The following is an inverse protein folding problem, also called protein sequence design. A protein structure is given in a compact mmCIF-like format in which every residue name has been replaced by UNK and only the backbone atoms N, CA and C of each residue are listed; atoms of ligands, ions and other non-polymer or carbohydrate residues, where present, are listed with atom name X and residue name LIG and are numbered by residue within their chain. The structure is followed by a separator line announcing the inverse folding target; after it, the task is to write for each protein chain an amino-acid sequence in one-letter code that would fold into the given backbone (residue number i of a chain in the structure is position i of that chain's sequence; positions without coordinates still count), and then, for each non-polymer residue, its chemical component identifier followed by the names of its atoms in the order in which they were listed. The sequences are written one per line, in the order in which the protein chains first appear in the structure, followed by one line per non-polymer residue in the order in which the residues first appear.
data_IF_971097327064
#
_entry.id   IF_971097327064
#
_cell.length_a   1.000
_cell.length_b   1.000
_cell.length_c   1.000
_cell.angle_alpha   90.00
_cell.angle_beta   90.00
_cell.angle_gamma   90.00
#
_symmetry.space_group_name_H-M   'P 1'
#
loop_
_entity.id
_entity.type
_entity.pdbx_description
1 polymer ?
#
# COMPACT_ATOMS: atom_id res chain seq x y z
N UNK A 1 54.42 -12.35 -8.60
CA UNK A 1 53.55 -12.50 -7.66
C UNK A 1 52.89 -10.74 -7.61
N UNK A 2 53.81 -9.62 -7.36
CA UNK A 2 53.30 -8.12 -7.91
C UNK A 2 52.24 -7.87 -9.00
N UNK A 3 52.61 -8.60 -10.07
CA UNK A 3 51.30 -8.47 -10.97
C UNK A 3 49.79 -8.65 -11.13
N UNK A 4 49.91 -9.57 -10.06
CA UNK A 4 48.43 -10.50 -9.81
C UNK A 4 48.00 -9.61 -8.42
N UNK A 5 48.65 -8.95 -7.90
CA UNK A 5 48.09 -8.20 -6.09
C UNK A 5 47.48 -6.94 -7.31
N UNK A 6 47.85 -6.43 -8.33
CA UNK A 6 47.84 -5.32 -8.55
C UNK A 6 46.31 -5.46 -9.94
N UNK A 7 46.37 -6.32 -10.63
CA UNK A 7 45.14 -6.64 -11.29
C UNK A 7 44.11 -7.12 -10.25
N UNK A 8 44.39 -7.62 -9.35
CA UNK A 8 43.39 -8.16 -8.05
C UNK A 8 42.90 -6.69 -7.82
N UNK A 9 43.84 -5.84 -7.27
CA UNK A 9 43.52 -4.81 -6.59
C UNK A 9 42.52 -3.42 -7.15
N UNK A 10 42.99 -3.44 -9.04
CA UNK A 10 42.15 -2.42 -9.94
C UNK A 10 40.72 -2.90 -10.03
N UNK A 11 40.43 -4.42 -10.07
CA UNK A 11 39.18 -5.30 -10.41
C UNK A 11 38.10 -4.84 -9.10
N UNK A 12 38.81 -4.45 -8.23
CA UNK A 12 38.05 -4.00 -6.95
C UNK A 12 37.53 -2.86 -6.70
N UNK A 13 38.61 -1.87 -7.28
CA UNK A 13 38.48 -0.37 -7.24
C UNK A 13 37.37 -0.31 -8.35
N UNK A 14 37.20 -1.09 -9.62
CA UNK A 14 36.28 -0.37 -10.43
C UNK A 14 34.83 -1.37 -9.92
N UNK A 15 34.69 -2.18 -8.83
CA UNK A 15 33.22 -2.42 -8.93
C UNK A 15 33.01 -1.36 -8.14
N UNK A 16 33.51 -0.89 -7.22
CA UNK A 16 33.26 -0.07 -6.29
C UNK A 16 31.76 1.23 -7.34
N UNK A 17 32.25 1.50 -8.32
CA UNK A 17 31.32 2.57 -8.75
C UNK A 17 29.94 2.13 -8.98
N UNK A 18 29.91 0.88 -9.60
CA UNK A 18 28.71 0.11 -10.15
C UNK A 18 27.98 -0.17 -8.96
N UNK A 19 28.38 -0.97 -7.76
CA UNK A 19 27.79 -1.27 -7.31
C UNK A 19 27.12 0.03 -5.91
N UNK A 20 28.14 1.42 -6.11
CA UNK A 20 27.56 3.00 -5.24
C UNK A 20 26.26 3.29 -5.95
N UNK A 21 26.17 2.87 -7.25
CA UNK A 21 25.14 3.90 -8.01
C UNK A 21 24.11 2.88 -7.97
N UNK A 22 24.52 1.20 -8.30
CA UNK A 22 22.90 0.59 -8.07
C UNK A 22 22.66 0.36 -6.60
N UNK A 23 23.08 0.55 -5.82
CA UNK A 23 22.79 0.79 -4.38
C UNK A 23 22.14 2.11 -3.96
N UNK A 24 22.69 3.49 -4.64
CA UNK A 24 21.86 4.55 -4.48
C UNK A 24 20.59 4.70 -5.06
N UNK A 25 20.41 3.70 -6.38
CA UNK A 25 19.33 3.83 -7.12
C UNK A 25 18.29 3.01 -6.30
N UNK A 26 18.80 1.78 -5.93
CA UNK A 26 17.71 0.88 -5.06
C UNK A 26 17.22 1.62 -3.56
N UNK A 27 18.32 1.72 -3.64
CA UNK A 27 17.71 2.99 -1.63
C UNK A 27 16.79 4.04 -2.33
N UNK A 28 16.71 4.66 -3.13
CA UNK A 28 15.76 5.60 -3.46
C UNK A 28 14.41 4.69 -3.86
N UNK A 29 14.48 4.24 -4.20
CA UNK A 29 13.08 2.95 -5.24
C UNK A 29 12.36 2.54 -3.96
N UNK A 30 13.54 2.06 -3.24
CA UNK A 30 12.82 1.46 -1.51
C UNK A 30 12.03 2.69 -1.02
N UNK A 31 12.61 3.19 -0.80
CA UNK A 31 12.51 4.73 -0.06
C UNK A 31 11.06 5.16 -0.51
N UNK A 32 10.69 5.46 -1.74
CA UNK A 32 9.68 6.14 -1.90
C UNK A 32 8.53 5.29 -2.39
N UNK A 33 8.76 3.97 -2.94
CA UNK A 33 7.71 3.17 -2.52
C UNK A 33 7.02 2.24 -1.07
N UNK A 34 7.99 2.32 -0.39
CA UNK A 34 7.89 2.43 1.49
C UNK A 34 6.74 3.54 1.83
N UNK A 35 6.88 4.81 1.32
CA UNK A 35 6.31 5.83 1.55
C UNK A 35 4.96 5.64 1.18
N UNK A 36 4.31 5.43 -0.42
CA UNK A 36 3.68 5.71 -1.22
C UNK A 36 2.69 4.26 -0.26
N UNK A 37 3.44 2.89 -0.17
CA UNK A 37 2.66 2.24 0.45
C UNK A 37 2.26 2.70 1.87
N UNK A 38 2.99 2.71 2.61
CA UNK A 38 2.20 3.59 4.23
C UNK A 38 1.58 4.24 4.00
N UNK A 39 1.55 5.41 3.36
CA UNK A 39 0.24 6.26 3.06
C UNK A 39 -1.17 5.96 2.59
N UNK A 40 -0.77 4.81 1.51
CA UNK A 40 -1.76 3.94 0.48
C UNK A 40 -3.03 3.23 2.22
N UNK A 41 -1.75 2.35 2.54
CA UNK A 41 -2.29 1.51 3.88
C UNK A 41 -3.20 2.55 4.85
N UNK A 42 -2.31 3.10 5.72
CA UNK A 42 -2.92 4.51 6.38
C UNK A 42 -4.52 4.86 5.86
N UNK A 43 -4.50 5.43 4.37
CA UNK A 43 -5.54 6.23 4.19
C UNK A 43 -6.50 4.52 4.10
N UNK A 44 -6.26 2.94 3.16
CA UNK A 44 -7.02 2.65 3.48
C UNK A 44 -7.60 1.63 4.92
N UNK A 45 -6.99 1.96 5.84
CA UNK A 45 -7.27 1.12 7.10
C UNK A 45 -8.48 2.44 7.72
N UNK A 46 -8.11 3.78 7.57
CA UNK A 46 -9.30 4.70 7.83
C UNK A 46 -10.67 4.43 7.09
N UNK A 47 -10.24 4.79 5.48
CA UNK A 47 -11.39 4.69 4.48
C UNK A 47 -12.39 3.05 4.82
N UNK A 48 -11.67 1.95 5.55
CA UNK A 48 -12.50 0.58 5.68
C UNK A 48 -13.32 0.72 6.72
N UNK A 49 -12.82 1.85 7.80
CA UNK A 49 -13.24 1.96 9.08
C UNK A 49 -14.92 2.31 9.41
N UNK A 50 -14.51 3.49 8.26
CA UNK A 50 -15.83 4.26 7.57
C UNK A 50 -16.89 4.10 6.99
N UNK A 51 -16.25 3.04 6.25
CA UNK A 51 -17.58 2.73 5.05
C UNK A 51 -17.72 1.35 6.06
N UNK A 52 -17.32 0.78 6.91
CA UNK A 52 -17.61 -0.52 7.97
C UNK A 52 -18.83 0.05 8.92
N UNK A 53 -18.48 1.27 9.39
CA UNK A 53 -19.27 1.67 10.22
C UNK A 53 -20.31 1.78 9.33
N UNK A 54 -20.47 2.86 8.66
CA UNK A 54 -21.33 3.50 7.79
C UNK A 54 -22.27 2.27 7.38
N UNK A 55 -21.75 1.12 6.71
CA UNK A 55 -22.60 -0.19 6.59
C UNK A 55 -23.58 -0.56 7.50
N UNK A 56 -22.44 -0.95 8.80
CA UNK A 56 -23.26 -1.11 10.07
C UNK A 56 -24.70 -0.40 10.32
N UNK A 57 -24.38 0.83 10.23
CA UNK A 57 -25.62 1.96 10.27
C UNK A 57 -26.65 1.85 9.48
N UNK A 58 -26.25 1.35 8.39
CA UNK A 58 -27.57 0.80 7.19
C UNK A 58 -28.16 -0.66 7.46
N UNK A 59 -27.59 -1.30 7.95
CA UNK A 59 -27.65 -2.92 8.48
C UNK A 59 -28.24 -2.49 9.32
N UNK A 60 -28.43 -1.68 10.36
CA UNK A 60 -29.00 -2.00 11.70
C UNK A 60 -30.55 -1.26 11.58
N UNK A 61 -30.09 -0.03 10.51
CA UNK A 61 -31.28 0.66 10.32
C UNK A 61 -32.29 -0.07 9.49
N UNK A 62 -31.94 -0.89 8.81
CA UNK A 62 -32.66 -2.24 8.13
C UNK A 62 -33.01 -2.58 8.74
N UNK A 63 -32.56 -3.74 9.66
CA UNK A 63 -33.16 -4.33 10.70
C UNK A 63 -34.27 -3.89 11.76
N UNK A 64 -33.90 -2.42 12.08
CA UNK A 64 -34.47 -2.01 12.97
C UNK A 64 -36.19 -2.00 11.97
N UNK A 65 -36.33 -1.40 10.79
CA UNK A 65 -37.21 -1.12 10.34
C UNK A 65 -38.27 -2.90 9.61
N UNK A 66 -37.31 -3.70 9.70
CA UNK A 66 -37.83 -5.24 9.45
C UNK A 66 -38.33 -5.87 10.94
N UNK A 67 -37.50 -5.28 11.67
CA UNK A 67 -38.14 -5.48 13.29
C UNK A 67 -39.46 -5.08 13.30
N UNK A 68 -39.56 -3.56 13.02
CA UNK A 68 -40.74 -2.51 13.05
C UNK A 68 -42.34 -3.58 12.25
N UNK A 69 -41.81 -4.21 10.93
CA UNK A 69 -42.71 -4.63 9.99
C UNK A 69 -43.39 -5.89 10.58
N UNK A 70 -41.73 -6.61 11.03
CA UNK A 70 -42.68 -8.00 11.74
C UNK A 70 -43.50 -8.30 12.84
N UNK A 71 -43.47 -6.88 13.87
CA UNK A 71 -44.11 -6.71 14.85
C UNK A 71 -45.54 -6.43 14.52
N UNK A 72 -45.72 -5.25 13.37
CA UNK A 72 -46.72 -4.46 12.53
C UNK A 72 -47.32 -5.80 12.27
N UNK A 73 -46.66 -6.35 11.65
CA UNK A 73 -47.56 -7.66 11.01
C UNK A 73 -48.51 -8.62 11.54
N UNK A 74 -47.80 -9.03 13.06
CA UNK A 74 -48.12 -10.20 13.84
C UNK A 74 -48.88 -9.38 14.47
N UNK A 75 -48.65 -7.92 14.92
CA UNK A 75 -49.73 -7.66 16.25
C UNK A 75 -50.21 -6.10 15.78
N UNK A 76 -50.18 -6.00 14.92
CA UNK A 76 -50.91 -4.88 14.40
C UNK A 76 -50.26 -3.39 15.19
N UNK A 77 -50.63 -2.11 15.30
CA UNK A 77 -50.33 -1.20 16.17
C UNK A 77 -50.15 -1.29 17.72
N UNK A 78 -49.24 -1.07 18.01
CA UNK A 78 -49.39 -1.23 19.74
C UNK A 78 -49.39 -0.62 20.99
N UNK A 79 -49.98 -0.97 21.53
CA UNK A 79 -50.69 0.33 22.92
C UNK A 79 -49.73 -0.99 23.62
N UNK A 80 -50.22 0.22 24.98
CA UNK A 80 -50.15 -0.45 26.63
C UNK A 80 -51.01 -0.70 27.20
N UNK A 81 -51.24 -1.93 27.86
CA UNK A 81 -52.25 -2.30 28.63
C UNK A 81 -51.92 -1.69 30.44
N UNK A 82 -53.13 -1.95 31.20
CA UNK A 82 -52.98 -1.69 32.65
C UNK A 82 -51.98 -2.41 33.34
N UNK A 83 -51.65 -3.40 33.42
CA UNK A 83 -50.31 -3.81 33.51
C UNK A 83 -48.98 -2.73 33.22
N UNK A 84 -49.16 -2.23 32.29
CA UNK A 84 -47.81 -1.83 31.55
C UNK A 84 -47.17 -2.32 30.54
N UNK A 85 -47.66 -3.80 30.31
CA UNK A 85 -46.81 -4.41 29.19
C UNK A 85 -47.31 -3.97 27.43
N UNK A 86 -46.72 -4.22 27.02
CA UNK A 86 -46.64 -3.51 25.02
C UNK A 86 -47.89 -4.88 24.94
N UNK A 87 -48.47 -4.59 24.32
CA UNK A 87 -49.78 -5.51 23.40
C UNK A 87 -50.22 -5.06 22.13
N UNK A 88 -51.13 -5.71 21.18
CA UNK A 88 -51.33 -6.05 19.89
C UNK A 88 -52.50 -5.13 19.84
N UNK A 89 -53.32 -5.14 18.50
CA UNK A 89 -54.42 -4.28 18.52
C UNK A 89 -55.48 -5.38 18.74
N UNK A 90 -55.45 -6.69 18.90
CA UNK A 90 -56.14 -7.66 19.33
C UNK A 90 -56.35 -8.07 21.08
N UNK A 91 -54.99 -7.24 21.53
CA UNK A 91 -54.80 -7.15 22.85
C UNK A 91 -53.87 -8.18 23.15
N UNK A 92 -53.75 -9.30 22.70
CA UNK A 92 -52.55 -10.39 22.37
C UNK A 92 -51.18 -9.75 23.39
N UNK A 93 -50.47 -10.08 24.10
CA UNK A 93 -49.23 -9.24 24.63
C UNK A 93 -48.13 -10.09 23.87
N UNK A 94 -47.17 -8.79 23.62
CA UNK A 94 -46.34 -9.26 23.00
C UNK A 94 -44.74 -10.09 23.25
N UNK A 95 -44.96 -10.32 24.90
CA UNK A 95 -43.90 -11.64 25.52
C UNK A 95 -44.72 -13.50 25.33
N UNK A 96 -44.20 -14.00 24.52
CA UNK A 96 -44.39 -15.06 24.66
C UNK A 96 -43.98 -15.85 22.69
N UNK A 97 -43.88 -15.18 21.87
CA UNK A 97 -43.30 -15.35 20.92
C UNK A 97 -42.21 -14.82 20.05
N UNK A 98 -41.32 -15.67 19.69
CA UNK A 98 -40.05 -15.36 19.68
C UNK A 98 -39.72 -15.96 18.09
N UNK A 99 -40.48 -15.88 17.28
CA UNK A 99 -40.15 -17.17 15.61
C UNK A 99 -39.22 -16.17 14.61
N UNK A 100 -40.54 -14.47 15.00
CA UNK A 100 -40.03 -13.34 14.11
C UNK A 100 -38.72 -12.71 14.30
N UNK A 101 -38.92 -13.08 15.57
CA UNK A 101 -37.22 -12.01 15.97
C UNK A 101 -36.46 -13.05 15.32
N UNK A 102 -35.87 -14.35 15.88
CA UNK A 102 -35.18 -15.38 15.91
C UNK A 102 -34.99 -15.52 14.61
N UNK A 103 -36.15 -15.31 13.28
CA UNK A 103 -35.54 -15.03 11.72
C UNK A 103 -35.21 -13.91 11.42
N UNK A 104 -35.41 -13.18 11.90
CA UNK A 104 -34.67 -11.28 12.33
C UNK A 104 -33.13 -11.48 12.23
N UNK A 105 -32.99 -12.22 13.34
CA UNK A 105 -31.57 -12.34 14.09
C UNK A 105 -30.61 -13.29 13.16
N UNK A 106 -31.42 -14.06 12.81
CA UNK A 106 -30.64 -15.08 11.72
C UNK A 106 -30.46 -14.77 10.50
N UNK A 107 -31.41 -14.54 9.95
CA UNK A 107 -31.44 -13.76 8.41
C UNK A 107 -30.46 -12.22 8.39
N UNK A 108 -30.30 -11.67 9.15
CA UNK A 108 -29.80 -10.68 9.35
C UNK A 108 -28.36 -10.55 10.39
N UNK A 109 -27.84 -11.71 10.51
CA UNK A 109 -26.98 -11.68 11.71
C UNK A 109 -26.73 -10.57 12.29
N UNK A 110 -28.19 -9.67 13.74
CA UNK A 110 -28.14 -9.25 14.40
C UNK A 110 -28.74 -9.68 15.88
N UNK A 111 -28.22 -9.05 16.82
CA UNK A 111 -29.57 -9.06 18.01
C UNK A 111 -30.70 -7.63 18.14
N UNK A 112 -31.96 -8.54 18.60
CA UNK A 112 -33.07 -7.85 18.92
C UNK A 112 -33.37 -7.83 20.13
N UNK A 113 -34.20 -6.88 20.61
CA UNK A 113 -34.61 -6.97 21.97
C UNK A 113 -36.21 -5.73 21.58
N UNK A 114 -37.52 -6.05 22.70
CA UNK A 114 -38.24 -4.95 22.41
C UNK A 114 -38.30 -4.45 23.85
N UNK A 115 -38.26 -3.44 24.34
CA UNK A 115 -38.60 -2.86 25.58
C UNK A 115 -39.91 -2.31 25.79
N UNK A 116 -40.64 -2.39 26.67
CA UNK A 116 -41.32 -1.41 27.37
C UNK A 116 -41.42 -0.70 28.58
N UNK A 117 -41.63 0.37 28.34
CA UNK A 117 -41.28 1.58 29.29
C UNK A 117 -42.23 1.45 30.46
N UNK A 118 -41.71 0.92 31.47
CA UNK A 118 -42.48 1.15 33.34
C UNK A 118 -42.04 2.35 33.88
N UNK A 119 -42.75 2.73 34.42
CA UNK A 119 -42.03 4.25 34.81
C UNK A 119 -41.06 4.91 34.29
N UNK A 120 -40.12 5.12 35.00
CA UNK A 120 -39.06 5.91 34.60
C UNK A 120 -37.50 4.82 33.99
N UNK A 121 -38.35 3.68 33.73
CA UNK A 121 -37.27 2.07 33.23
C UNK A 121 -37.99 1.67 32.10
N UNK A 122 -36.75 0.82 31.25
CA UNK A 122 -37.30 0.16 30.10
C UNK A 122 -36.78 -1.52 30.65
N UNK A 123 -37.92 -2.22 30.43
CA UNK A 123 -37.55 -3.68 30.80
C UNK A 123 -37.63 -4.57 29.41
N UNK A 124 -36.90 -5.27 29.18
CA UNK A 124 -37.03 -5.99 27.62
C UNK A 124 -38.43 -7.18 28.00
N UNK A 125 -38.65 -6.97 26.94
CA UNK A 125 -40.00 -8.01 27.10
C UNK A 125 -40.17 -9.20 26.14
N UNK A 126 -38.71 -9.02 25.21
CA UNK A 126 -38.65 -9.56 24.55
C UNK A 126 -37.21 -10.02 23.89
N UNK A 127 -36.43 -10.66 23.39
CA UNK A 127 -34.91 -10.68 23.47
C UNK A 127 -34.54 -11.62 22.68
N UNK A 128 -33.02 -11.79 21.80
CA UNK A 128 -32.46 -12.76 21.13
C UNK A 128 -31.43 -12.56 21.49
N UNK A 129 -30.99 -12.06 22.60
CA UNK A 129 -29.78 -12.13 23.51
C UNK A 129 -29.82 -13.16 24.71
N UNK A 130 -29.07 -14.38 24.70
CA UNK A 130 -28.77 -15.23 25.43
C UNK A 130 -27.64 -14.90 25.89
N UNK A 131 -27.82 -15.63 27.78
CA UNK A 131 -27.11 -15.36 28.51
C UNK A 131 -26.17 -16.75 28.77
N UNK A 132 -24.92 -16.85 29.29
CA UNK A 132 -24.11 -18.37 29.68
C UNK A 132 -24.50 -19.24 29.94
N UNK A 133 -26.06 -19.43 30.54
CA UNK A 133 -27.18 -20.77 30.88
C UNK A 133 -27.59 -20.55 29.58
N UNK A 134 -27.51 -20.21 28.05
CA UNK A 134 -28.70 -20.83 27.55
C UNK A 134 -29.94 -20.08 27.75
N UNK A 135 -30.28 -19.29 28.42
CA UNK A 135 -31.69 -18.50 28.43
C UNK A 135 -31.29 -16.88 27.86
N UNK A 136 -32.87 -16.60 27.50
CA UNK A 136 -33.04 -15.00 26.90
C UNK A 136 -33.17 -14.44 28.42
N UNK A 137 -32.44 -13.22 27.86
CA UNK A 137 -31.78 -11.97 28.48
C UNK A 137 -33.71 -11.30 28.89
N UNK A 138 -34.31 -11.63 29.19
CA UNK A 138 -35.69 -11.18 29.25
C UNK A 138 -36.00 -10.26 31.28
N UNK A 139 -36.57 -9.25 30.79
CA UNK A 139 -36.77 -8.53 32.29
C UNK A 139 -35.54 -7.69 32.89
N UNK A 140 -34.44 -7.59 31.92
CA UNK A 140 -33.06 -6.87 32.09
C UNK A 140 -33.50 -5.24 32.03
N UNK A 141 -33.42 -4.61 32.89
CA UNK A 141 -33.37 -2.91 32.57
C UNK A 141 -32.40 -2.39 31.56
N UNK A 142 -32.48 -1.61 30.55
CA UNK A 142 -31.86 -0.63 30.09
C UNK A 142 -31.06 0.19 30.90
N UNK A 143 -30.23 0.24 30.72
CA UNK A 143 -28.72 1.41 31.70
C UNK A 143 -29.44 2.62 31.43
N UNK A 144 -29.73 3.08 32.22
CA UNK A 144 -30.42 4.17 32.58
C UNK A 144 -29.22 5.45 32.97
N UNK A 145 -28.28 5.22 32.83
CA UNK A 145 -27.12 6.12 33.04
C UNK A 145 -27.02 6.59 31.49
N UNK A 146 -27.07 5.68 30.63
CA UNK A 146 -26.21 5.08 29.24
C UNK A 146 -26.70 6.75 28.00
N UNK A 147 -26.16 7.30 27.24
CA UNK A 147 -26.82 8.36 26.13
C UNK A 147 -27.66 7.81 24.96
N UNK A 148 -28.13 6.66 25.27
CA UNK A 148 -29.12 6.21 24.79
C UNK A 148 -30.28 5.95 25.30
N UNK A 149 -30.35 5.58 26.79
CA UNK A 149 -31.49 5.99 27.68
C UNK A 149 -32.05 7.77 27.55
N UNK A 150 -31.17 8.56 27.64
CA UNK A 150 -31.26 10.31 27.10
C UNK A 150 -31.85 10.33 26.05
N UNK A 151 -31.36 10.19 25.14
CA UNK A 151 -31.90 10.01 24.00
C UNK A 151 -33.55 9.66 23.55
N UNK A 152 -33.41 8.29 23.70
CA UNK A 152 -34.66 7.54 23.80
C UNK A 152 -35.50 8.22 24.62
N UNK A 153 -35.57 8.31 25.79
CA UNK A 153 -36.75 9.14 26.46
C UNK A 153 -36.89 10.79 26.07
N UNK A 154 -36.26 11.39 25.22
CA UNK A 154 -37.10 12.21 24.73
C UNK A 154 -37.71 12.12 23.14
N UNK A 155 -37.49 10.98 22.91
CA UNK A 155 -38.29 10.35 21.81
C UNK A 155 -37.07 10.63 20.36
N UNK A 156 -36.04 10.38 20.75
CA UNK A 156 -35.36 10.20 19.46
C UNK A 156 -34.66 8.98 19.14
N UNK A 157 -34.73 8.80 18.35
CA UNK A 157 -33.42 7.59 17.79
C UNK A 157 -32.24 7.99 18.28
N UNK A 158 -31.50 6.35 19.07
CA UNK A 158 -30.14 6.61 19.11
C UNK A 158 -29.40 5.58 18.11
N UNK A 159 -28.36 5.95 17.88
CA UNK A 159 -27.28 5.00 16.87
C UNK A 159 -25.74 5.09 18.37
N UNK A 160 -25.26 4.02 18.20
CA UNK A 160 -24.33 4.09 19.44
C UNK A 160 -23.77 2.76 20.04
N UNK A 161 -22.52 3.32 20.43
CA UNK A 161 -22.07 1.64 21.09
C UNK A 161 -22.73 1.51 22.84
N UNK A 162 -23.14 -0.08 22.91
CA UNK A 162 -23.66 0.21 24.30
C UNK A 162 -23.28 -1.29 24.98
N UNK A 163 -23.04 -1.47 26.00
CA UNK A 163 -22.71 -2.83 26.98
C UNK A 163 -23.82 -3.92 27.48
N UNK A 164 -24.04 -4.81 26.97
CA UNK A 164 -25.32 -5.84 27.46
C UNK A 164 -24.29 -7.20 27.94
N UNK A 165 -24.59 -7.19 29.15
CA UNK A 165 -24.30 -8.54 29.52
C UNK A 165 -22.55 -8.77 29.77
N UNK A 166 -21.32 -7.80 29.49
CA UNK A 166 -20.24 -7.29 29.11
C UNK A 166 -19.40 -7.49 27.79
N UNK A 167 -20.78 -7.77 26.76
CA UNK A 167 -20.64 -8.02 25.15
C UNK A 167 -20.78 -6.23 24.58
N UNK A 168 -19.90 -5.81 24.24
CA UNK A 168 -20.01 -4.32 23.33
C UNK A 168 -20.86 -4.31 21.75
N UNK A 169 -21.99 -3.75 21.84
CA UNK A 169 -22.95 -3.69 21.11
C UNK A 169 -22.87 -2.47 20.16
N UNK A 170 -22.58 -2.43 18.79
CA UNK A 170 -23.20 -1.36 18.01
C UNK A 170 -24.87 -1.57 18.04
N UNK A 171 -25.23 -0.56 18.55
CA UNK A 171 -26.49 -0.91 18.36
C UNK A 171 -27.42 0.76 17.79
N UNK A 172 -28.97 0.25 17.19
CA UNK A 172 -29.95 1.31 17.11
C UNK A 172 -31.07 1.42 17.75
N UNK A 173 -31.35 2.10 18.73
CA UNK A 173 -32.57 2.70 19.16
C UNK A 173 -33.78 3.32 18.92
N UNK A 174 -35.07 3.04 18.62
CA UNK A 174 -36.03 3.23 18.52
C UNK A 174 -37.39 3.58 19.71
N UNK A 175 -37.62 4.85 19.68
CA UNK A 175 -39.03 4.51 20.19
C UNK A 175 -40.02 4.48 19.65
N UNK A 176 -40.87 3.44 20.70
CA UNK A 176 -41.95 3.36 20.12
C UNK A 176 -43.33 4.21 20.82
N UNK A 177 -43.58 5.02 20.19
CA UNK A 177 -44.48 6.36 20.43
C UNK A 177 -46.16 6.44 20.69
N UNK A 178 -46.59 6.39 21.40
CA UNK A 178 -47.93 6.65 21.70
C UNK A 178 -49.09 7.72 20.92
N UNK A 179 -50.34 7.63 20.78
CA UNK A 179 -51.04 8.55 19.97
C UNK A 179 -50.54 9.99 20.39
N UNK A 180 -50.06 10.16 21.79
CA UNK A 180 -49.45 11.67 22.07
C UNK A 180 -48.13 11.52 22.14
N UNK A 181 -47.47 11.54 21.58
CA UNK A 181 -45.44 11.08 21.03
C UNK A 181 -45.19 10.89 22.78
N UNK A 182 -46.05 10.26 23.50
CA UNK A 182 -45.28 9.68 24.92
C UNK A 182 -44.49 8.43 24.13
N UNK A 183 -43.64 8.28 24.56
CA UNK A 183 -42.67 6.77 24.48
C UNK A 183 -43.35 5.79 25.35
N UNK A 184 -43.79 4.64 25.08
CA UNK A 184 -44.28 3.26 25.63
C UNK A 184 -43.23 2.25 25.59
N UNK A 185 -42.58 2.36 24.71
CA UNK A 185 -41.13 0.80 24.44
C UNK A 185 -40.30 1.49 23.51
N UNK A 186 -39.10 0.40 23.06
CA UNK A 186 -37.69 0.75 22.06
C UNK A 186 -37.76 -0.37 21.44
N UNK A 187 -37.85 -0.21 20.36
CA UNK A 187 -36.27 -1.45 19.61
C UNK A 187 -35.29 -1.34 19.73
N UNK A 188 -35.14 -2.43 19.67
CA UNK A 188 -33.18 -2.23 19.83
C UNK A 188 -32.89 -3.23 18.94
N UNK A 189 -31.56 -2.96 17.77
CA UNK A 189 -31.34 -4.23 17.29
C UNK A 189 -29.75 -3.74 17.57
N UNK A 190 -29.14 -4.84 17.83
CA UNK A 190 -27.71 -4.38 17.83
C UNK A 190 -26.59 -5.44 17.01
N UNK A 191 -25.41 -5.20 17.05
CA UNK A 191 -24.39 -6.17 16.28
C UNK A 191 -23.24 -5.93 17.66
N UNK A 192 -22.64 -7.11 17.54
CA UNK A 192 -20.86 -7.38 18.86
C UNK A 192 -20.04 -6.44 17.61
N UNK A 193 -19.35 -5.51 18.47
CA UNK A 193 -18.22 -4.44 17.73
C UNK A 193 -17.02 -5.53 17.39
N UNK A 194 -17.51 -6.96 17.87
CA UNK A 194 -16.02 -7.95 17.60
C UNK A 194 -16.65 -8.29 16.39
N UNK A 195 -17.68 -8.54 15.98
CA UNK A 195 -18.28 -9.01 14.91
C UNK A 195 -17.72 -8.48 13.47
N UNK A 196 -17.92 -6.78 13.93
CA UNK A 196 -17.52 -5.40 13.38
C UNK A 196 -16.09 -6.41 12.76
N UNK A 197 -15.45 -5.87 13.76
CA UNK A 197 -13.55 -6.06 13.98
C UNK A 197 -13.14 -7.49 12.96
N UNK A 198 -13.54 -8.71 13.02
CA UNK A 198 -13.45 -9.53 12.18
C UNK A 198 -13.24 -9.35 10.96
N UNK A 199 -14.56 -8.44 10.37
CA UNK A 199 -14.50 -8.25 8.72
C UNK A 199 -13.28 -7.45 8.60
N UNK A 200 -13.63 -6.68 9.65
CA UNK A 200 -11.69 -5.83 9.07
C UNK A 200 -10.46 -6.26 8.83
N UNK A 201 -10.44 -7.62 9.90
CA UNK A 201 -9.32 -8.49 9.61
C UNK A 201 -9.07 -8.91 8.75
N UNK A 202 -9.98 -9.78 8.25
CA UNK A 202 -9.98 -10.53 6.70
C UNK A 202 -9.93 -9.66 5.98
N UNK A 203 -10.50 -8.33 5.88
CA UNK A 203 -10.04 -7.56 4.86
C UNK A 203 -8.47 -6.76 5.12
N UNK A 204 -7.93 -6.67 6.16
CA UNK A 204 -6.94 -5.78 5.95
C UNK A 204 -5.62 -7.48 5.79
N UNK A 205 -5.97 -8.56 5.85
CA UNK A 205 -4.75 -9.62 5.14
C UNK A 205 -5.04 -9.72 4.24
N UNK A 206 -6.27 -9.67 3.01
CA UNK A 206 -6.28 -10.24 1.94
C UNK A 206 -5.44 -8.41 1.26
N UNK A 207 -5.88 -7.07 1.58
CA UNK A 207 -5.12 -6.37 1.35
C UNK A 207 -3.33 -6.30 1.24
N UNK A 208 -3.33 -6.85 2.95
CA UNK A 208 -1.59 -7.11 3.07
C UNK A 208 -1.05 -7.72 1.78
N UNK A 209 -1.71 -9.06 1.68
CA UNK A 209 -1.05 -10.11 0.53
C UNK A 209 -0.81 -9.09 -0.60
N UNK A 210 -1.93 -8.28 -1.06
CA UNK A 210 -1.87 -7.24 -2.81
C UNK A 210 -0.64 -6.59 -2.18
N UNK A 211 -0.79 -5.91 -1.50
CA UNK A 211 0.73 -5.31 -1.15
C UNK A 211 1.96 -5.91 -1.38
N UNK A 212 2.22 -6.64 -0.37
CA UNK A 212 3.86 -7.85 -0.71
C UNK A 212 3.82 -8.21 -2.57
N UNK A 213 3.05 -8.32 -2.78
CA UNK A 213 2.96 -8.22 -4.67
C UNK A 213 3.10 -7.20 -5.34
N UNK A 214 2.66 -6.55 -5.29
CA UNK A 214 3.30 -4.91 -5.50
C UNK A 214 4.78 -4.70 -4.76
N UNK A 215 5.40 -4.84 -3.93
CA UNK A 215 6.63 -4.14 -3.62
C UNK A 215 7.58 -5.55 -4.58
N UNK A 216 6.99 -7.01 -4.47
CA UNK A 216 8.38 -7.68 -4.88
C UNK A 216 8.18 -7.55 -6.46
N UNK A 217 6.99 -6.89 -7.20
CA UNK A 217 7.15 -6.69 -8.74
C UNK A 217 8.05 -5.13 -8.79
N UNK A 218 7.60 -3.88 -7.89
CA UNK A 218 8.79 -2.96 -7.71
C UNK A 218 10.17 -3.36 -7.45
N UNK A 219 10.22 -3.89 -6.70
CA UNK A 219 11.44 -4.11 -6.67
C UNK A 219 12.75 -5.05 -7.55
N UNK A 220 12.18 -6.04 -8.29
CA UNK A 220 12.43 -6.43 -9.51
C UNK A 220 12.39 -5.22 -10.43
N UNK A 221 11.54 -5.03 -11.08
CA UNK A 221 11.66 -3.71 -11.86
C UNK A 221 13.09 -2.81 -11.59
N UNK A 222 12.91 -2.34 -10.29
CA UNK A 222 14.03 -1.71 -9.80
C UNK A 222 15.18 -2.01 -10.19
N UNK A 223 15.56 -3.69 -9.52
CA UNK A 223 17.03 -4.41 -10.02
C UNK A 223 17.25 -4.09 -11.51
N UNK A 224 16.28 -5.08 -12.35
CA UNK A 224 16.39 -4.97 -13.88
C UNK A 224 16.99 -3.25 -14.66
N UNK A 225 15.87 -2.09 -13.87
CA UNK A 225 16.09 -1.11 -14.33
C UNK A 225 17.34 -0.80 -13.83
N UNK A 226 18.34 -0.81 -12.64
CA UNK A 226 19.39 -1.05 -12.22
C UNK A 226 20.81 -1.39 -12.99
N UNK A 227 20.27 -2.63 -13.22
CA UNK A 227 21.49 -2.97 -14.22
C UNK A 227 21.45 -2.96 -15.54
N UNK A 228 20.52 -2.32 -16.44
CA UNK A 228 20.56 -1.61 -17.36
C UNK A 228 21.27 -0.46 -17.24
N UNK A 229 21.28 0.84 -16.43
CA UNK A 229 21.64 1.76 -16.51
C UNK A 229 23.49 1.59 -15.96
N UNK A 230 23.36 0.63 -15.12
CA UNK A 230 24.94 0.36 -14.43
C UNK A 230 25.38 -0.05 -15.69
N UNK A 231 25.13 -1.19 -16.87
CA UNK A 231 25.64 -1.59 -17.84
C UNK A 231 25.77 -0.61 -18.84
N UNK A 232 25.04 0.35 -19.12
CA UNK A 232 24.93 1.39 -20.50
C UNK A 232 25.90 2.89 -19.90
N UNK A 233 26.01 3.04 -18.50
CA UNK A 233 26.79 3.86 -17.75
C UNK A 233 28.53 3.66 -17.86
N UNK A 234 28.67 2.75 -16.59
CA UNK A 234 29.88 2.06 -16.39
C UNK A 234 30.35 1.35 -17.01
N UNK A 235 30.13 0.86 -18.00
CA UNK A 235 31.10 0.14 -18.86
C UNK A 235 31.52 0.96 -19.79
N UNK A 236 31.39 2.23 -20.12
CA UNK A 236 31.98 2.79 -21.48
C UNK A 236 32.99 3.81 -20.83
N UNK A 237 32.64 3.85 -19.36
CA UNK A 237 33.38 5.25 -18.90
C UNK A 237 34.76 4.39 -17.94
N UNK A 238 34.66 2.69 -17.85
CA UNK A 238 36.07 1.83 -17.58
C UNK A 238 36.62 2.03 -18.56
N UNK A 239 35.77 1.70 -19.61
CA UNK A 239 36.82 1.78 -21.04
C UNK A 239 37.34 3.12 -21.45
N UNK A 240 37.07 4.32 -21.25
CA UNK A 240 37.78 5.52 -21.28
C UNK A 240 38.70 5.57 -20.52
N UNK A 241 38.32 5.59 -19.04
CA UNK A 241 39.36 5.70 -18.10
C UNK A 241 40.54 4.51 -18.33
N UNK A 242 40.31 3.20 -19.02
CA UNK A 242 41.67 2.39 -19.17
C UNK A 242 42.46 3.23 -20.17
N UNK A 243 41.49 3.71 -21.30
CA UNK A 243 42.38 4.26 -22.38
C UNK A 243 43.26 5.55 -21.83
N UNK A 244 42.48 6.22 -21.11
CA UNK A 244 43.18 7.66 -20.60
C UNK A 244 44.82 6.82 -19.73
N UNK A 245 44.50 5.76 -19.10
CA UNK A 245 46.00 5.21 -18.06
C UNK A 245 47.00 4.66 -19.22
N UNK A 246 46.61 4.07 -20.06
CA UNK A 246 47.99 3.40 -21.21
C UNK A 246 48.18 4.95 -22.01
N UNK A 247 47.17 5.90 -22.18
CA UNK A 247 48.17 7.22 -22.64
C UNK A 247 48.76 7.63 -21.50
N UNK A 248 48.47 7.86 -20.24
CA UNK A 248 49.40 8.53 -19.27
C UNK A 248 50.58 8.01 -19.31
N UNK A 249 50.88 6.50 -19.60
CA UNK A 249 51.57 5.47 -19.27
C UNK A 249 52.79 5.81 -20.65
N UNK A 250 52.43 6.01 -21.80
CA UNK A 250 52.98 6.46 -23.05
C UNK A 250 52.73 5.56 -24.18
N UNK A 251 51.67 5.06 -23.79
CA UNK A 251 51.01 3.92 -24.80
C UNK A 251 50.05 4.89 -25.72
N UNK A 252 50.22 5.67 -27.01
CA UNK A 252 49.61 5.99 -27.81
C UNK A 252 48.71 5.20 -28.80
N UNK A 253 49.06 4.37 -28.46
CA UNK A 253 48.42 2.80 -29.91
C UNK A 253 47.43 2.17 -29.88
N UNK A 254 46.64 3.41 -28.55
CA UNK A 254 45.15 2.63 -27.94
C UNK A 254 43.79 3.19 -28.84
N UNK A 255 43.32 2.27 -29.47
CA UNK A 255 41.91 2.22 -30.03
C UNK A 255 40.51 2.39 -28.97
N UNK A 256 40.08 3.66 -28.81
CA UNK A 256 39.01 3.98 -27.65
C UNK A 256 37.62 4.27 -28.40
N UNK A 257 37.26 2.68 -29.10
CA UNK A 257 35.54 2.34 -29.78
C UNK A 257 34.49 2.13 -28.54
N UNK A 258 33.88 3.43 -28.28
CA UNK A 258 33.01 3.71 -27.49
C UNK A 258 31.70 4.66 -28.40
N UNK A 259 30.61 3.26 -28.76
CA UNK A 259 29.64 4.25 -29.14
C UNK A 259 28.46 4.27 -28.35
N UNK A 260 27.93 5.86 -27.69
CA UNK A 260 26.83 5.87 -26.90
C UNK A 260 26.80 7.18 -27.90
N UNK A 261 24.72 7.68 -27.38
CA UNK A 261 24.72 8.68 -28.06
C UNK A 261 24.52 10.13 -26.95
N UNK A 262 24.68 9.44 -25.65
CA UNK A 262 24.63 10.37 -24.61
C UNK A 262 26.01 11.10 -24.21
N UNK A 263 26.07 12.25 -22.80
CA UNK A 263 27.33 12.76 -22.96
C UNK A 263 29.03 11.65 -22.69
N UNK A 264 28.78 10.49 -22.71
CA UNK A 264 29.55 9.44 -22.60
C UNK A 264 30.08 9.22 -24.47
N UNK A 265 29.23 9.43 -24.83
CA UNK A 265 29.80 9.02 -26.09
C UNK A 265 30.54 10.52 -27.14
N UNK A 266 29.95 11.68 -26.09
CA UNK A 266 30.38 13.43 -26.43
C UNK A 266 32.10 12.66 -26.07
N UNK A 267 32.05 12.84 -24.48
CA UNK A 267 33.41 12.49 -23.91
C UNK A 267 34.29 11.87 -24.72
N UNK A 268 33.85 10.14 -25.08
CA UNK A 268 34.64 9.43 -26.14
C UNK A 268 35.31 9.95 -27.30
N UNK A 269 34.11 10.73 -27.35
CA UNK A 269 34.62 11.28 -29.04
C UNK A 269 35.42 12.96 -28.89
N UNK A 270 35.70 13.42 -27.93
CA UNK A 270 36.43 14.39 -27.41
C UNK A 270 37.96 14.07 -26.98
N UNK A 271 37.98 12.75 -26.68
CA UNK A 271 39.23 11.88 -25.50
C UNK A 271 39.74 11.66 -26.69
N UNK A 272 39.13 10.86 -27.95
CA UNK A 272 39.57 10.40 -28.91
C UNK A 272 40.51 11.29 -29.47
N UNK A 273 40.02 12.72 -29.98
CA UNK A 273 41.20 13.55 -30.80
C UNK A 273 42.03 14.29 -30.17
N UNK A 274 41.81 14.09 -28.93
CA UNK A 274 43.36 14.48 -27.90
C UNK A 274 44.07 13.50 -27.88
N UNK A 275 44.04 12.49 -27.99
CA UNK A 275 45.04 10.92 -28.72
C UNK A 275 45.53 11.24 -30.20
N UNK A 276 44.66 11.40 -31.21
CA UNK A 276 44.86 11.81 -32.00
C UNK A 276 45.84 13.18 -32.44
N UNK A 277 45.73 14.16 -31.58
CA UNK A 277 46.54 14.99 -31.54
C UNK A 277 47.89 14.82 -30.76
N UNK A 278 47.68 14.10 -29.86
CA UNK A 278 49.04 13.87 -29.15
C UNK A 278 49.98 12.66 -30.16
N UNK A 279 49.53 11.93 -30.87
CA UNK A 279 50.11 11.15 -31.90
C UNK A 279 50.63 11.55 -32.64
N UNK A 280 49.99 13.36 -33.09
CA UNK A 280 50.17 13.80 -34.39
C UNK A 280 51.63 14.62 -33.83
N UNK A 281 51.86 15.57 -32.28
CA UNK A 281 52.71 15.47 -32.12
C UNK A 281 53.50 14.96 -31.31
N UNK A 282 53.95 13.79 -31.17
CA UNK A 282 55.04 12.49 -31.42
C UNK A 282 55.99 12.95 -32.51
N UNK A 283 55.12 12.73 -33.48
CA UNK A 283 55.54 12.54 -34.86
C UNK A 283 55.64 13.62 -35.50
N UNK A 284 55.44 14.95 -35.27
CA UNK A 284 56.67 16.64 -35.44
C UNK A 284 57.87 16.12 -34.91
N UNK A 285 57.66 16.13 -33.51
CA UNK A 285 58.95 15.73 -33.09
C UNK A 285 60.12 14.63 -33.42
N UNK A 286 59.84 13.47 -33.77
CA UNK A 286 60.58 12.79 -34.57
C UNK A 286 60.89 12.68 -35.77
N UNK A 287 59.79 13.83 -36.58
CA UNK A 287 60.22 14.15 -38.27
C UNK A 287 61.24 15.16 -38.02
N UNK A 288 62.33 15.88 -36.95
CA UNK A 288 63.17 16.70 -37.09
C UNK A 288 63.25 18.01 -37.68
N UNK A 289 62.06 18.62 -38.16
CA UNK A 289 62.30 19.50 -39.26
C UNK A 289 61.95 21.09 -38.30
N UNK A 290 63.03 21.89 -38.15
CA UNK A 290 63.07 22.71 -37.55
C UNK A 290 62.31 23.87 -37.59
N UNK A 291 61.90 24.52 -36.37
CA UNK A 291 60.67 25.00 -36.80
C UNK A 291 60.50 26.49 -37.17
N UNK A 292 61.15 26.26 -38.53
CA UNK A 292 61.27 27.94 -39.47
C UNK A 292 61.04 27.40 -40.91
N UNK A 293 60.20 27.48 -41.53
CA UNK A 293 59.31 28.16 -42.45
C UNK A 293 57.92 28.15 -43.08
N UNK A 294 57.48 28.95 -42.59
CA UNK A 294 56.07 29.05 -43.19
C UNK A 294 55.79 29.31 -44.93
N UNK A 295 55.64 28.06 -45.39
CA UNK A 295 55.40 28.30 -46.79
C UNK A 295 54.25 27.45 -47.13
N UNK A 296 53.41 27.50 -47.83
CA UNK A 296 51.63 27.34 -48.50
C UNK A 296 52.17 25.61 -48.92
N UNK A 297 50.98 24.68 -48.21
CA UNK A 297 50.71 23.85 -48.80
C UNK A 297 50.26 23.73 -50.27
N UNK A 298 51.36 23.90 -51.08
CA UNK A 298 50.52 23.69 -52.81
C UNK A 298 51.01 22.33 -52.66
N UNK A 299 50.45 20.92 -53.01
CA UNK A 299 50.32 19.93 -53.73
C UNK A 299 51.86 19.05 -54.03
N UNK A 300 51.63 17.60 -53.87
CA UNK A 300 52.44 16.84 -53.97
C UNK A 300 53.71 15.86 -52.95
N UNK A 301 53.64 14.94 -52.53
CA UNK A 301 54.62 14.04 -52.37
C UNK A 301 53.54 12.17 -52.24
N UNK A 302 54.39 11.65 -53.35
CA UNK A 302 54.22 10.45 -53.67
C UNK A 302 54.75 9.29 -52.57
N UNK A 303 53.88 8.43 -51.98
CA UNK A 303 54.96 7.68 -51.72
C UNK A 303 56.00 7.51 -51.15
N UNK A 304 56.40 7.19 -49.73
CA UNK A 304 57.58 6.20 -49.14
C UNK A 304 56.86 5.04 -48.67
N UNK A 305 57.59 3.65 -49.25
CA UNK A 305 57.35 2.54 -48.81
C UNK A 305 58.89 2.54 -47.88
N UNK A 306 58.71 1.93 -46.73
CA UNK A 306 59.84 1.59 -46.24
C UNK A 306 59.51 -0.07 -46.08
N UNK A 307 61.08 0.03 -46.86
CA UNK A 307 61.86 -1.50 -47.16
C UNK A 307 62.71 -1.68 -46.39
N UNK A 308 63.26 -2.42 -45.13
CA UNK A 308 64.59 -2.65 -44.29
C UNK A 308 65.16 -4.33 -44.52
N UNK A 309 66.03 -4.63 -45.22
CA UNK A 309 66.57 -5.69 -45.79
C UNK A 309 66.79 -6.81 -44.23
N UNK A 310 66.98 -8.29 -44.87
CA UNK A 310 67.89 -9.19 -44.48
C UNK A 310 67.93 -9.44 -42.92
N UNK A 311 68.27 -10.50 -42.72
CA UNK A 311 68.12 -11.81 -43.77
C UNK A 311 68.56 -13.08 -42.44
N UNK A 312 68.29 -14.64 -43.18
CA UNK A 312 68.59 -15.61 -42.99
C UNK A 312 68.20 -16.53 -41.60
N UNK A 313 67.56 -17.67 -42.05
CA UNK A 313 67.97 -19.30 -41.62
C UNK A 313 67.29 -19.82 -42.23
N UNK A 314 68.08 -20.66 -42.58
CA UNK A 314 67.98 -21.96 -43.64
C UNK A 314 67.07 -23.30 -42.68
N UNK A 315 65.97 -23.47 -43.97
CA UNK A 315 65.51 -25.62 -43.61
C UNK A 315 65.73 -26.28 -44.77
N UNK A 316 66.80 -26.63 -45.45
CA UNK A 316 67.07 -27.80 -45.65
C UNK A 316 69.02 -27.88 -46.10
#
# INVERSE_FOLDING_TARGET
MRRLAAARWEKRKMKSIKTKLIASMLAIVIVSSLLTVGIGMLKALKLTDDITRAQFGDKLESANNMLELYLHEQFGSLTRNTAGKLIGQNGQAIDGRTDYIDELSEKMNVVATVYAKKNDQYISMLTTIIDGDGRRVTGSELDSAGKAYEEISNGNRYMGETEILGTTYMANYTPILDSNKQVMGVYFVGMPVAAVDAILREGVLSMAESVILIIVLVLLAACVVSYFVAASTAKPIQKITEAARKVADGDFEVTLSVHSKDEIGQLAAAFRLTIEKLVNYQGYICSGRPMFLIQPVTAAAKSCKCSSLSGMQSAK
#
